data_IF_664981582880
#
_entry.id   IF_664981582880
#
_cell.length_a   1.000
_cell.length_b   1.000
_cell.length_c   1.000
_cell.angle_alpha   90.00
_cell.angle_beta   90.00
_cell.angle_gamma   90.00
#
_symmetry.space_group_name_H-M   'P 1'
#
loop_
_entity.id
_entity.type
_entity.pdbx_description
1 polymer ?
#
# COMPACT_ATOMS: atom_id res chain seq x y z
N UNK A 1 11.11 -13.69 1.41
CA UNK A 1 10.06 -14.38 2.62
C UNK A 1 8.84 -13.64 2.52
N UNK A 2 8.27 -12.46 2.73
CA UNK A 2 6.62 -11.84 3.05
C UNK A 2 6.35 -11.39 1.49
N UNK A 3 7.37 -10.77 0.44
CA UNK A 3 6.60 -10.69 -0.81
C UNK A 3 6.20 -12.21 -1.59
N UNK A 4 6.79 -13.39 -0.70
CA UNK A 4 6.22 -14.65 -1.66
C UNK A 4 5.35 -15.40 -1.27
N UNK A 5 4.97 -15.24 0.41
CA UNK A 5 3.84 -15.11 1.07
C UNK A 5 2.18 -14.55 0.53
N UNK A 6 2.72 -12.96 0.03
CA UNK A 6 1.72 -11.86 -0.83
C UNK A 6 1.68 -12.68 -1.64
N UNK A 7 2.16 -13.26 -2.40
CA UNK A 7 1.76 -13.34 -3.80
C UNK A 7 0.47 -14.85 -3.73
N UNK A 8 1.17 -15.71 -3.04
CA UNK A 8 0.75 -17.00 -2.75
C UNK A 8 -0.73 -16.78 -2.11
N UNK A 9 -0.70 -15.56 -1.11
CA UNK A 9 -2.04 -15.21 -0.71
C UNK A 9 -3.18 -14.95 -1.70
N UNK A 10 -2.31 -13.72 -2.30
CA UNK A 10 -3.12 -13.28 -3.80
C UNK A 10 -3.49 -14.22 -4.62
N UNK A 11 -2.65 -15.18 -5.27
CA UNK A 11 -3.39 -16.46 -5.73
C UNK A 11 -4.26 -17.02 -5.57
N UNK A 12 -4.63 -17.15 -4.20
CA UNK A 12 -5.69 -17.98 -3.38
C UNK A 12 -7.04 -17.33 -3.62
N UNK A 13 -6.47 -15.75 -3.23
CA UNK A 13 -7.97 -15.09 -2.91
C UNK A 13 -8.39 -14.84 -3.93
N UNK A 14 -7.67 -14.62 -5.36
CA UNK A 14 -8.59 -14.61 -6.60
C UNK A 14 -9.55 -16.06 -6.91
N UNK A 15 -8.82 -17.69 -6.58
CA UNK A 15 -10.00 -18.27 -6.78
C UNK A 15 -11.16 -18.41 -5.97
N UNK A 16 -11.28 -17.93 -4.49
CA UNK A 16 -12.15 -18.01 -3.59
C UNK A 16 -13.22 -16.55 -3.90
N UNK A 17 -12.55 -15.55 -4.69
CA UNK A 17 -13.16 -14.02 -5.39
C UNK A 17 -14.45 -15.17 -6.30
N UNK A 18 -13.47 -15.76 -7.49
CA UNK A 18 -13.81 -16.28 -8.45
C UNK A 18 -15.23 -17.76 -7.70
N UNK A 19 -15.12 -18.28 -7.07
CA UNK A 19 -16.33 -19.02 -6.59
C UNK A 19 -17.76 -17.92 -6.11
N UNK A 20 -17.08 -16.95 -5.28
CA UNK A 20 -18.25 -16.40 -4.97
C UNK A 20 -19.07 -15.64 -5.70
N UNK A 21 -18.46 -15.28 -6.59
CA UNK A 21 -18.86 -14.27 -8.13
C UNK A 21 -19.89 -15.36 -8.64
N UNK A 22 -19.39 -16.81 -8.64
CA UNK A 22 -20.07 -17.65 -9.73
C UNK A 22 -21.61 -18.19 -8.37
N UNK A 23 -21.22 -18.45 -7.11
CA UNK A 23 -21.99 -19.09 -6.23
C UNK A 23 -23.40 -17.72 -6.12
N UNK A 24 -23.48 -16.47 -6.42
CA UNK A 24 -23.80 -15.29 -6.33
C UNK A 24 -24.56 -15.08 -7.69
N UNK A 25 -24.30 -15.58 -9.23
CA UNK A 25 -24.46 -15.38 -10.08
C UNK A 25 -25.94 -17.27 -10.19
N UNK A 26 -25.22 -18.16 -9.79
CA UNK A 26 -26.46 -19.26 -9.91
C UNK A 26 -27.62 -19.13 -9.10
N UNK A 27 -27.01 -18.62 -7.77
CA UNK A 27 -28.20 -18.47 -6.76
C UNK A 27 -29.19 -16.90 -6.50
N UNK A 28 -28.94 -15.84 -6.86
CA UNK A 28 -29.21 -14.83 -7.03
C UNK A 28 -29.39 -14.40 -6.08
N UNK A 29 -28.44 -14.83 -4.72
CA UNK A 29 -27.95 -14.29 -3.71
C UNK A 29 -26.96 -14.39 -3.30
N UNK A 30 -26.29 -13.38 -2.26
CA UNK A 30 -25.47 -12.69 -1.63
C UNK A 30 -25.22 -13.40 -0.95
N UNK A 31 -23.73 -14.50 -1.18
CA UNK A 31 -22.67 -15.57 -0.42
C UNK A 31 -22.47 -14.85 0.95
N UNK A 32 -23.14 -14.76 2.12
CA UNK A 32 -23.07 -13.51 2.97
C UNK A 32 -21.45 -14.25 3.75
N UNK A 33 -21.56 -15.46 4.16
CA UNK A 33 -20.43 -16.64 4.44
C UNK A 33 -19.00 -16.28 3.85
N UNK A 34 -19.24 -16.48 2.59
CA UNK A 34 -18.31 -16.48 1.75
C UNK A 34 -17.41 -15.17 1.52
N UNK A 35 -18.43 -13.99 1.45
CA UNK A 35 -18.34 -12.35 1.70
C UNK A 35 -17.75 -11.95 3.11
N UNK A 36 -17.95 -12.37 4.09
CA UNK A 36 -17.06 -12.23 5.62
C UNK A 36 -15.36 -13.06 5.58
N UNK A 37 -15.87 -13.87 4.91
CA UNK A 37 -14.38 -14.54 4.67
C UNK A 37 -13.41 -14.07 3.67
N UNK A 38 -14.24 -13.48 2.75
CA UNK A 38 -13.41 -12.60 1.61
C UNK A 38 -12.71 -11.04 2.25
N UNK A 39 -13.57 -10.51 2.68
CA UNK A 39 -13.43 -9.09 3.08
C UNK A 39 -12.09 -9.72 4.51
N UNK A 40 -12.20 -10.39 5.24
CA UNK A 40 -11.48 -10.48 6.20
C UNK A 40 -10.10 -10.78 5.86
N UNK A 41 -9.55 -11.87 4.73
CA UNK A 41 -8.92 -12.66 3.99
C UNK A 41 -7.74 -11.14 3.51
N UNK A 42 -9.24 -9.93 2.72
CA UNK A 42 -8.59 -9.26 1.38
C UNK A 42 -7.70 -8.29 2.65
N UNK A 43 -8.64 -7.82 4.09
CA UNK A 43 -7.78 -6.62 4.90
C UNK A 43 -6.54 -7.34 5.49
N UNK A 44 -6.61 -8.41 5.27
CA UNK A 44 -4.95 -9.33 5.99
C UNK A 44 -4.39 -9.12 5.14
N UNK A 45 -4.39 -9.70 3.63
CA UNK A 45 -3.74 -9.30 2.22
C UNK A 45 -3.42 -7.67 2.34
N UNK A 46 -4.16 -6.99 2.49
CA UNK A 46 -4.02 -5.42 2.13
C UNK A 46 -2.96 -5.06 3.42
N UNK A 47 -3.06 -5.01 4.63
CA UNK A 47 -2.39 -4.92 5.53
C UNK A 47 -0.62 -5.57 5.11
N UNK A 48 -0.44 -6.30 4.88
CA UNK A 48 0.32 -7.45 4.75
C UNK A 48 1.37 -6.55 3.41
N UNK A 49 0.56 -6.53 2.27
CA UNK A 49 0.69 -5.28 1.41
C UNK A 49 1.61 -4.10 1.26
N UNK A 50 0.38 -3.21 2.46
CA UNK A 50 0.69 -2.16 3.00
C UNK A 50 2.07 -2.14 3.88
N UNK A 51 2.51 -2.78 4.82
CA UNK A 51 3.42 -3.13 5.68
C UNK A 51 4.96 -3.56 4.81
N UNK A 52 4.87 -4.40 3.38
CA UNK A 52 5.85 -4.47 2.57
C UNK A 52 6.37 -3.32 2.02
N UNK A 53 5.39 -3.24 1.38
CA UNK A 53 5.60 -1.28 0.45
C UNK A 53 6.22 -0.39 1.36
N UNK A 54 5.54 -0.32 2.79
CA UNK A 54 6.10 0.71 3.93
C UNK A 54 7.61 0.58 4.10
N UNK A 55 7.81 -0.75 4.71
CA UNK A 55 9.04 -1.47 4.52
C UNK A 55 10.16 -0.70 3.65
N UNK A 56 9.62 -1.58 2.05
CA UNK A 56 10.23 -0.73 1.06
C UNK A 56 10.80 0.41 0.77
N UNK A 57 9.90 1.55 0.97
CA UNK A 57 9.64 2.32 1.29
C UNK A 57 10.73 2.92 1.66
N UNK A 58 10.70 3.19 3.19
CA UNK A 58 11.67 3.45 4.10
C UNK A 58 12.92 3.65 3.90
N UNK A 59 13.48 2.25 3.52
CA UNK A 59 14.54 1.29 3.40
C UNK A 59 15.34 2.18 1.73
N UNK A 60 14.33 2.33 0.89
CA UNK A 60 15.43 3.26 0.21
C UNK A 60 15.60 4.64 0.17
N UNK A 61 14.36 5.20 1.04
CA UNK A 61 14.40 6.93 1.77
C UNK A 61 15.53 6.70 2.36
N UNK A 62 15.90 5.74 3.10
CA UNK A 62 17.37 5.98 4.41
C UNK A 62 18.32 5.25 3.54
N UNK A 63 18.56 4.68 2.43
CA UNK A 63 19.91 4.23 1.29
C UNK A 63 20.02 5.63 0.79
N UNK A 64 18.99 7.01 0.30
CA UNK A 64 19.54 7.78 -0.83
C UNK A 64 19.88 8.74 0.24
N UNK A 65 19.38 8.93 1.09
CA UNK A 65 19.92 9.98 2.19
C UNK A 65 21.17 9.62 2.72
N UNK A 66 21.45 8.12 3.00
CA UNK A 66 22.85 7.87 3.25
C UNK A 66 23.67 8.31 1.91
N UNK A 67 23.36 8.09 1.02
CA UNK A 67 24.13 7.95 -0.28
C UNK A 67 24.14 9.84 -0.11
N UNK A 68 23.85 10.38 -0.34
CA UNK A 68 23.76 11.95 -0.80
C UNK A 68 24.04 12.72 0.92
N UNK A 69 24.51 12.36 1.84
CA UNK A 69 25.25 12.56 2.80
C UNK A 69 26.57 11.86 3.01
N UNK A 70 26.65 10.85 2.20
CA UNK A 70 28.26 10.50 2.38
C UNK A 70 28.06 9.08 3.33
N UNK A 71 26.93 9.12 4.05
CA UNK A 71 26.91 7.85 5.20
C UNK A 71 27.00 6.31 4.84
N UNK A 72 26.95 5.91 3.50
CA UNK A 72 26.70 4.72 2.94
C UNK A 72 28.02 3.90 4.23
N UNK A 73 29.64 4.45 4.04
CA UNK A 73 30.47 3.33 4.23
C UNK A 73 30.53 3.05 5.79
N UNK A 74 30.31 4.30 6.47
CA UNK A 74 30.28 4.01 8.19
C UNK A 74 28.98 3.23 8.64
N UNK A 75 27.66 3.28 7.76
CA UNK A 75 26.34 2.40 8.20
C UNK A 75 26.90 0.73 7.66
N UNK A 76 27.31 0.50 6.57
CA UNK A 76 27.82 -0.85 6.47
C UNK A 76 29.13 -1.55 7.52
N UNK A 77 30.08 -0.91 7.59
CA UNK A 77 30.92 -0.85 8.84
C UNK A 77 30.21 -1.49 9.69
N UNK A 78 28.88 -0.17 10.59
CA UNK A 78 28.43 -0.90 11.77
C UNK A 78 27.68 -1.73 11.56
N UNK A 79 27.10 -2.60 10.25
CA UNK A 79 26.36 -3.60 10.03
C UNK A 79 27.69 -4.89 9.89
N UNK A 80 28.69 -4.85 9.38
CA UNK A 80 29.15 -5.76 9.26
C UNK A 80 29.96 -5.86 10.61
N UNK A 81 29.98 -5.26 11.67
CA UNK A 81 30.62 -5.67 13.14
C UNK A 81 29.58 -6.38 13.86
N UNK A 82 28.65 -6.52 13.50
CA UNK A 82 27.70 -7.67 14.16
C UNK A 82 27.94 -8.70 14.16
N UNK A 83 28.80 -9.38 14.55
CA UNK A 83 28.84 -10.82 14.52
C UNK A 83 28.36 -11.63 15.75
N UNK A 84 27.59 -12.46 14.84
CA UNK A 84 26.96 -13.66 15.46
C UNK A 84 26.40 -14.60 14.47
N UNK A 85 26.03 -15.88 14.59
CA UNK A 85 25.20 -17.09 13.98
C UNK A 85 24.49 -16.88 13.28
N UNK A 86 23.50 -15.70 14.14
CA UNK A 86 21.73 -15.46 13.74
C UNK A 86 21.87 -14.05 13.22
N UNK A 87 22.86 -13.12 13.03
CA UNK A 87 22.61 -11.47 11.93
C UNK A 87 22.91 -11.96 10.22
N UNK A 88 22.15 -12.85 9.75
CA UNK A 88 22.20 -13.04 8.34
C UNK A 88 21.18 -11.51 7.90
N UNK A 89 20.63 -10.91 8.66
CA UNK A 89 19.75 -9.75 8.30
C UNK A 89 20.65 -8.45 8.28
N UNK A 90 21.33 -8.35 9.30
CA UNK A 90 22.45 -7.18 8.96
C UNK A 90 23.48 -7.18 7.89
N UNK A 91 23.79 -8.68 7.48
CA UNK A 91 24.52 -9.05 6.31
C UNK A 91 24.28 -8.85 5.00
N UNK A 92 22.70 -9.04 4.76
CA UNK A 92 22.01 -8.50 3.42
C UNK A 92 21.51 -7.16 3.67
N UNK A 93 21.27 -6.52 4.74
CA UNK A 93 21.54 -4.79 4.43
C UNK A 93 22.54 -4.19 4.13
N UNK A 94 23.92 -4.84 4.54
CA UNK A 94 25.22 -4.39 4.14
C UNK A 94 25.39 -4.29 2.60
N UNK A 95 25.23 -5.70 2.36
CA UNK A 95 25.66 -6.30 0.81
C UNK A 95 24.41 -4.81 -0.07
N UNK A 96 23.13 -4.45 0.46
CA UNK A 96 22.22 -3.55 -0.45
C UNK A 96 22.70 -2.06 -0.41
N UNK A 97 23.02 -1.51 0.92
CA UNK A 97 23.83 -0.33 0.89
C UNK A 97 25.18 -0.20 0.35
N UNK A 98 26.43 -1.53 0.15
CA UNK A 98 27.32 -1.69 -0.45
C UNK A 98 27.14 -1.37 -2.10
N UNK A 99 25.70 -2.65 -2.99
CA UNK A 99 25.04 -1.72 -4.31
C UNK A 99 24.73 -0.90 -4.45
N UNK A 100 24.16 0.19 -3.46
CA UNK A 100 23.50 1.69 -3.42
C UNK A 100 25.03 2.39 -3.76
N UNK A 101 25.96 2.13 -3.04
CA UNK A 101 27.37 2.73 -2.62
C UNK A 101 28.25 2.84 -4.42
N UNK A 102 28.26 1.47 -4.93
CA UNK A 102 29.16 1.16 -5.97
C UNK A 102 27.93 1.36 -7.03
N UNK A 103 27.01 1.26 -7.40
CA UNK A 103 26.36 0.97 -8.79
C UNK A 103 25.36 2.65 -8.67
N UNK A 104 26.01 3.61 -9.57
CA UNK A 104 24.98 5.16 -9.25
C UNK A 104 23.50 4.75 -10.22
N UNK A 105 23.44 4.02 -10.76
CA UNK A 105 22.50 3.57 -11.90
C UNK A 105 21.18 3.01 -10.55
N UNK A 106 21.53 2.18 -10.03
CA UNK A 106 20.69 1.82 -8.60
C UNK A 106 20.27 2.59 -8.03
N UNK A 107 20.77 4.07 -8.17
CA UNK A 107 20.32 4.86 -7.13
C UNK A 107 19.22 5.91 -7.82
N UNK A 108 19.41 6.09 -9.09
CA UNK A 108 18.27 6.56 -10.08
C UNK A 108 17.15 5.75 -10.31
N UNK A 109 17.16 4.46 -10.16
CA UNK A 109 16.21 3.39 -10.13
C UNK A 109 15.77 3.78 -9.30
N UNK A 110 16.29 3.72 -7.90
CA UNK A 110 15.38 3.74 -6.70
C UNK A 110 14.67 4.93 -6.84
N UNK A 111 15.47 6.19 -7.48
CA UNK A 111 14.59 7.57 -7.07
C UNK A 111 13.65 7.23 -8.20
N UNK A 112 13.72 6.16 -8.88
CA UNK A 112 12.30 6.26 -10.13
C UNK A 112 11.23 5.57 -9.75
N UNK A 113 11.64 4.46 -8.83
CA UNK A 113 10.78 3.38 -8.65
C UNK A 113 9.93 4.04 -7.38
N UNK A 114 10.51 4.70 -6.14
CA UNK A 114 9.98 5.96 -5.46
C UNK A 114 9.02 6.65 -5.81
N UNK A 115 8.76 6.89 -7.12
CA UNK A 115 7.90 7.92 -7.64
C UNK A 115 6.75 6.37 -8.54
N UNK A 116 6.95 5.50 -8.86
CA UNK A 116 6.49 4.63 -9.35
C UNK A 116 5.08 3.98 -8.30
N UNK A 117 5.81 4.02 -7.24
CA UNK A 117 5.13 3.12 -5.83
C UNK A 117 4.38 4.51 -5.18
N UNK A 118 4.70 5.23 -5.87
CA UNK A 118 3.83 6.92 -4.53
C UNK A 118 1.97 7.15 -4.62
N UNK A 119 1.92 6.80 -5.83
CA UNK A 119 0.35 6.74 -5.61
C UNK A 119 -0.53 5.48 -5.54
N UNK A 120 0.21 4.41 -6.15
CA UNK A 120 -0.65 3.17 -5.58
C UNK A 120 -0.26 2.97 -3.91
N UNK A 121 0.65 3.43 -3.37
CA UNK A 121 1.02 3.55 -1.76
C UNK A 121 0.15 4.49 -1.31
N UNK A 122 -0.49 5.37 -1.99
CA UNK A 122 -0.94 6.58 -1.11
C UNK A 122 -2.31 5.51 -1.09
N UNK A 123 -3.05 4.94 -1.83
CA UNK A 123 -3.94 4.33 -2.46
C UNK A 123 -4.08 3.16 -0.94
N UNK A 124 -3.35 2.38 -1.10
CA UNK A 124 -3.35 1.45 -0.06
C UNK A 124 -3.40 1.96 1.58
N UNK A 125 -2.59 2.89 1.93
CA UNK A 125 -2.66 3.75 3.03
C UNK A 125 -3.89 4.27 3.56
N UNK A 126 -4.78 4.93 2.50
CA UNK A 126 -5.95 5.48 2.55
C UNK A 126 -6.83 4.28 3.14
N UNK A 127 -6.88 3.40 2.10
CA UNK A 127 -7.69 2.13 2.71
C UNK A 127 -7.26 1.35 3.84
N UNK A 128 -6.27 1.17 4.23
CA UNK A 128 -5.72 0.30 5.46
C UNK A 128 -5.97 1.34 6.66
N UNK A 129 -5.77 2.76 6.19
CA UNK A 129 -6.45 3.57 7.25
C UNK A 129 -7.75 3.95 7.28
N UNK A 130 -8.43 3.85 6.57
CA UNK A 130 -10.16 3.38 6.75
C UNK A 130 -10.67 2.39 7.41
N UNK A 131 -9.95 1.35 6.53
CA UNK A 131 -10.70 -0.28 7.44
C UNK A 131 -10.18 0.19 8.78
N UNK A 132 -8.63 0.14 9.36
CA UNK A 132 -8.20 -0.53 10.85
C UNK A 132 -8.44 0.53 11.76
N UNK A 133 -8.70 2.42 11.55
CA UNK A 133 -8.79 3.05 12.35
C UNK A 133 -10.58 3.89 11.85
N UNK A 134 -11.34 3.15 11.17
CA UNK A 134 -12.29 4.57 10.76
C UNK A 134 -12.49 6.19 10.50
N UNK A 135 -11.01 6.38 10.25
CA UNK A 135 -10.47 7.18 10.04
C UNK A 135 -10.24 7.91 8.40
N UNK A 136 -10.01 9.04 8.29
CA UNK A 136 -9.35 9.18 6.74
C UNK A 136 -8.35 9.37 6.89
N UNK A 137 -7.31 8.87 5.69
CA UNK A 137 -5.77 8.89 6.28
C UNK A 137 -5.30 11.00 6.08
N UNK A 138 -4.53 10.87 6.68
CA UNK A 138 -3.93 11.98 6.42
C UNK A 138 -4.44 13.13 7.46
N UNK A 139 -5.78 13.08 8.06
CA UNK A 139 -7.04 13.65 8.46
C UNK A 139 -7.14 13.63 10.36
N UNK A 140 -6.34 14.07 11.27
CA UNK A 140 -6.85 13.38 12.50
C UNK A 140 -8.28 14.07 12.73
N UNK A 141 -8.80 12.91 13.53
CA UNK A 141 -10.62 12.61 14.64
C UNK A 141 -11.02 13.10 13.24
N UNK A 142 -10.94 12.61 12.11
CA UNK A 142 -12.35 11.77 11.06
C UNK A 142 -12.36 11.02 11.18
N UNK A 143 -13.80 10.81 10.29
CA UNK A 143 -14.56 10.00 10.78
C UNK A 143 -14.51 9.22 8.83
N UNK A 144 -14.21 8.01 8.48
CA UNK A 144 -14.27 7.65 7.31
C UNK A 144 -15.64 7.73 6.78
N UNK A 145 -16.28 7.82 5.77
CA UNK A 145 -17.43 6.53 5.04
C UNK A 145 -17.38 5.35 4.84
N UNK A 146 -18.46 4.33 5.70
CA UNK A 146 -18.61 3.46 5.31
C UNK A 146 -17.26 2.10 5.63
N UNK A 147 -16.44 2.71 6.59
CA UNK A 147 -15.62 1.94 6.87
C UNK A 147 -15.24 0.35 6.94
N UNK A 148 -14.22 0.12 5.61
CA UNK A 148 -14.49 -1.60 5.51
C UNK A 148 -15.37 -2.41 4.78
N UNK A 149 -16.61 -1.43 4.15
CA UNK A 149 -17.56 -1.77 3.41
C UNK A 149 -16.98 -1.92 2.25
N UNK A 150 -17.67 -3.18 1.46
CA UNK A 150 -17.07 -3.55 0.18
C UNK A 150 -18.22 -4.13 -0.43
N UNK A 151 -18.12 -4.11 -2.19
CA UNK A 151 -18.97 -4.63 -2.74
C UNK A 151 -18.73 -6.26 -3.70
N UNK A 152 -18.69 -7.41 -4.03
CA UNK A 152 -18.34 -8.09 -4.35
C UNK A 152 -19.05 -7.37 -6.20
N UNK A 153 -17.58 -7.44 -6.73
CA UNK A 153 -17.71 -7.51 -7.98
C UNK A 153 -18.49 -8.85 -8.88
N UNK A 154 -19.62 -9.13 -9.37
CA UNK A 154 -19.89 -9.58 -10.25
C UNK A 154 -19.05 -10.20 -11.75
N UNK A 155 -17.97 -9.58 -12.03
CA UNK A 155 -17.51 -9.65 -13.06
C UNK A 155 -16.39 -10.57 -12.76
N UNK A 156 -15.37 -10.52 -11.90
CA UNK A 156 -14.42 -10.62 -11.57
C UNK A 156 -14.20 -11.23 -9.98
N UNK A 157 -15.06 -11.46 -9.14
CA UNK A 157 -15.48 -11.88 -7.96
C UNK A 157 -14.70 -10.83 -6.74
N UNK A 158 -14.22 -9.98 -7.43
CA UNK A 158 -13.10 -9.16 -6.79
C UNK A 158 -13.86 -8.10 -5.53
N UNK A 159 -13.05 -8.02 -4.03
CA UNK A 159 -14.16 -6.73 -3.17
C UNK A 159 -13.80 -5.43 -3.84
N UNK A 160 -14.58 -4.48 -3.99
CA UNK A 160 -14.86 -3.21 -4.77
C UNK A 160 -14.92 -1.89 -2.87
N UNK A 161 -13.78 -1.23 -3.27
CA UNK A 161 -14.03 -0.69 -1.74
C UNK A 161 -14.06 0.76 -2.53
N UNK A 162 -15.12 1.49 -1.71
CA UNK A 162 -14.97 3.39 -1.18
C UNK A 162 -13.62 4.14 -0.82
N UNK A 163 -13.06 4.60 -2.32
CA UNK A 163 -11.92 5.62 -1.49
C UNK A 163 -12.73 6.80 -1.06
N UNK A 164 -13.05 7.35 0.06
CA UNK A 164 -13.44 8.31 0.62
C UNK A 164 -12.46 9.46 1.34
N UNK A 165 -12.99 11.14 1.32
CA UNK A 165 -12.49 11.53 2.25
C UNK A 165 -13.95 12.73 2.65
N UNK A 166 -14.03 12.41 4.24
CA UNK A 166 -14.94 12.35 5.00
C UNK A 166 -16.34 11.94 4.00
N UNK A 167 -17.67 12.99 3.38
CA UNK A 167 -18.66 12.22 2.95
C UNK A 167 -18.28 12.02 1.71
N UNK A 168 -17.27 12.98 0.77
CA UNK A 168 -16.89 12.71 -0.91
C UNK A 168 -16.65 11.18 -1.20
N UNK A 169 -17.10 10.63 -1.62
CA UNK A 169 -16.23 9.31 -2.41
C UNK A 169 -15.65 10.03 -3.72
N UNK A 170 -14.28 9.74 -3.79
CA UNK A 170 -13.82 10.35 -4.81
C UNK A 170 -12.86 8.93 -5.94
N UNK A 171 -12.92 7.58 -5.61
CA UNK A 171 -12.74 6.71 -6.54
C UNK A 171 -13.46 5.53 -5.79
N UNK A 172 -13.08 4.16 -6.53
CA UNK A 172 -13.29 3.26 -6.18
C UNK A 172 -12.30 2.40 -6.35
N UNK A 173 -11.71 1.23 -5.80
CA UNK A 173 -10.75 0.35 -6.02
C UNK A 173 -10.94 -0.63 -5.10
N UNK A 174 -10.43 -1.57 -6.44
CA UNK A 174 -11.09 -3.21 -6.25
C UNK A 174 -9.63 -3.60 -5.63
N UNK A 175 -9.30 -4.92 -5.13
CA UNK A 175 -8.33 -5.62 -4.29
C UNK A 175 -7.28 -6.00 -5.70
N UNK A 176 -8.39 -7.02 -6.67
CA UNK A 176 -7.80 -7.15 -7.85
C UNK A 176 -6.65 -5.95 -8.78
N UNK A 177 -7.45 -4.58 -8.69
CA UNK A 177 -7.30 -3.56 -8.84
C UNK A 177 -5.61 -2.95 -8.07
N UNK A 178 -5.58 -3.31 -7.23
CA UNK A 178 -4.72 -2.95 -5.99
C UNK A 178 -3.63 -3.84 -6.63
N UNK A 179 -3.69 -5.11 -6.70
CA UNK A 179 -2.80 -6.14 -7.12
C UNK A 179 -2.47 -6.47 -8.39
N UNK A 180 -3.04 -5.96 -9.75
CA UNK A 180 -2.71 -5.83 -11.00
C UNK A 180 -1.66 -3.96 -10.91
N UNK A 181 -2.57 -3.37 -9.71
CA UNK A 181 -1.39 -1.97 -10.26
C UNK A 181 -0.15 -2.29 -9.32
N UNK A 182 -0.24 -3.55 -8.50
CA UNK A 182 1.66 -3.54 -8.28
C UNK A 182 2.22 -4.16 -8.84
N UNK A 183 1.55 -5.59 -9.62
CA UNK A 183 2.45 -5.77 -11.03
C UNK A 183 2.90 -4.81 -12.06
N UNK A 184 2.32 -4.35 -12.24
CA UNK A 184 2.51 -3.19 -13.09
C UNK A 184 3.36 -1.93 -12.74
N UNK A 185 3.95 -1.99 -11.32
CA UNK A 185 4.70 -1.08 -11.18
C UNK A 185 5.95 -0.31 -11.97
N UNK A 186 6.45 -1.62 -12.47
CA UNK A 186 7.77 -1.55 -13.67
C UNK A 186 7.09 -1.36 -14.63
N UNK A 187 5.85 -1.02 -15.12
CA UNK A 187 5.64 -1.08 -17.00
C UNK A 187 5.60 0.47 -17.42
N UNK A 188 5.76 0.90 -18.55
CA UNK A 188 6.00 2.24 -18.58
C UNK A 188 7.25 3.35 -18.26
N UNK A 189 7.18 4.53 -18.30
CA UNK A 189 7.85 5.26 -17.64
C UNK A 189 7.98 5.78 -15.77
N UNK A 190 8.55 5.98 -14.98
CA UNK A 190 8.66 6.69 -13.60
C UNK A 190 7.69 8.01 -14.37
N UNK A 191 7.02 8.18 -13.16
CA UNK A 191 6.15 9.85 -13.12
C UNK A 191 7.02 10.52 -13.14
N UNK A 192 7.29 12.21 -13.23
CA UNK A 192 8.47 12.90 -12.78
C UNK A 192 8.18 13.22 -11.24
N UNK A 193 8.50 14.36 -10.95
CA UNK A 193 8.67 14.93 -10.19
C UNK A 193 7.87 15.86 -9.90
N UNK A 194 7.11 16.93 -11.03
CA UNK A 194 6.33 17.42 -10.78
C UNK A 194 4.91 16.67 -11.22
N UNK A 195 5.05 15.62 -11.27
CA UNK A 195 3.70 14.55 -11.66
C UNK A 195 3.21 14.22 -10.33
N UNK A 196 4.42 13.98 -9.26
CA UNK A 196 4.27 13.61 -7.80
C UNK A 196 3.67 15.04 -7.20
N UNK A 197 4.48 16.13 -7.26
CA UNK A 197 4.11 17.77 -7.16
C UNK A 197 2.82 17.64 -7.10
N UNK A 198 2.15 17.55 -8.08
CA UNK A 198 0.84 17.84 -8.63
C UNK A 198 0.01 16.91 -8.25
N UNK A 199 0.14 15.62 -7.80
CA UNK A 199 -0.80 14.73 -6.88
C UNK A 199 -0.78 15.02 -5.82
N UNK A 200 0.41 15.34 -5.15
CA UNK A 200 0.31 15.43 -3.25
C UNK A 200 -0.82 17.07 -3.24
N UNK A 201 -0.52 18.26 -3.98
CA UNK A 201 -1.33 19.22 -4.33
C UNK A 201 -2.90 18.99 -4.54
N UNK A 202 -2.82 18.23 -5.56
CA UNK A 202 -4.54 17.68 -5.32
C UNK A 202 -5.23 16.71 -4.24
N UNK A 203 -4.42 16.04 -3.82
CA UNK A 203 -4.43 15.24 -2.60
C UNK A 203 -4.95 16.03 -1.34
N UNK A 204 -3.94 16.93 -0.94
CA UNK A 204 -3.99 18.22 -0.40
C UNK A 204 -5.13 19.37 -0.82
N UNK A 205 -5.55 19.40 -1.74
CA UNK A 205 -6.69 20.54 -1.59
C UNK A 205 -7.87 19.64 -1.21
N UNK A 206 -8.27 18.14 -1.64
CA UNK A 206 -9.36 17.41 -1.29
C UNK A 206 -9.22 17.33 0.31
N UNK A 207 -8.32 17.15 1.04
CA UNK A 207 -8.42 16.79 2.26
C UNK A 207 -8.48 18.30 3.03
N UNK A 208 -8.23 19.59 2.41
CA UNK A 208 -8.69 20.51 3.02
C UNK A 208 -10.13 21.39 2.64
N UNK A 209 -10.89 21.07 1.64
CA UNK A 209 -12.00 21.14 1.83
C UNK A 209 -13.19 20.36 2.44
N UNK A 210 -12.62 19.44 3.27
CA UNK A 210 -13.63 18.76 4.41
C UNK A 210 -14.31 19.66 5.67
N UNK A 211 -15.57 19.60 5.63
CA UNK A 211 -16.08 20.27 6.84
C UNK A 211 -15.56 20.10 8.00
N UNK A 212 -14.64 20.87 8.76
CA UNK A 212 -14.54 20.41 10.21
C UNK A 212 -15.80 19.93 11.16
N UNK A 213 -15.49 18.68 11.42
CA UNK A 213 -16.64 18.03 12.05
C UNK A 213 -16.55 19.00 13.76
N UNK A 214 -17.01 19.98 13.95
CA UNK A 214 -17.48 20.46 15.27
C UNK A 214 -18.59 19.22 15.97
N UNK A 215 -17.96 18.41 16.97
CA UNK A 215 -18.81 18.01 17.86
C UNK A 215 -19.38 19.16 18.42
N UNK A 216 -20.47 19.28 18.38
CA UNK A 216 -21.63 20.17 19.00
C UNK A 216 -21.35 18.95 20.27
N UNK A 217 -21.13 19.42 21.30
CA UNK A 217 -21.14 18.62 22.71
C UNK A 217 -22.69 19.22 23.22
N UNK A 218 -23.77 18.55 22.55
CA UNK A 218 -24.80 18.14 23.43
C UNK A 218 -25.01 16.85 23.09
N UNK A 219 -25.25 15.91 24.13
CA UNK A 219 -25.91 14.65 24.82
C UNK A 219 -25.63 14.61 25.98
#
# INVERSE_FOLDING_TARGET
MQVTNVAIVDDFLMQVEAEAAKEQIQNDRVPIDQLVFLTAQTQMWLFAVYELLRTWRQRVSDALKLHINGGLQLKIDHLRKRDGPADFGSQIRARQLEAVRDDPILVENLRSDQRRVHVIFGTIEALRVSIAKHEVAGVRNSIAHMPGYARLDLMTGSLNYELSMGPVIYDYVSRRGIADGIRAILDGDPPTVENIASYEEAMKAMRAGLPGFHFSREF
#
